data_IF_243637075506
#
_entry.id   IF_243637075506
#
_cell.length_a   1.000
_cell.length_b   1.000
_cell.length_c   1.000
_cell.angle_alpha   90.00
_cell.angle_beta   90.00
_cell.angle_gamma   90.00
#
_symmetry.space_group_name_H-M   'P 1'
#
loop_
_entity.id
_entity.type
_entity.pdbx_description
1 polymer ?
#
# COMPACT_ATOMS: atom_id res chain seq x y z
N UNK A 1 -22.76 -3.87 -4.14
CA UNK A 1 -22.40 -4.11 -5.44
C UNK A 1 -21.46 -5.31 -5.69
N UNK A 2 -21.31 -5.91 -6.03
CA UNK A 2 -20.60 -7.59 -6.57
C UNK A 2 -19.16 -6.54 -6.95
N UNK A 3 -18.27 -6.52 -6.21
CA UNK A 3 -17.24 -6.51 -6.58
C UNK A 3 -16.71 -7.15 -7.52
N UNK A 4 -15.95 -6.22 -8.37
CA UNK A 4 -15.17 -7.17 -10.19
C UNK A 4 -14.53 -8.28 -9.91
N UNK A 5 -15.54 -9.10 -10.24
CA UNK A 5 -14.47 -11.03 -10.77
C UNK A 5 -13.25 -11.16 -10.31
N UNK A 6 -12.49 -9.39 -10.83
CA UNK A 6 -11.02 -9.31 -10.97
C UNK A 6 -10.74 -8.17 -9.93
N UNK A 7 -9.21 -8.98 -9.43
CA UNK A 7 -9.20 -8.32 -7.97
C UNK A 7 -8.33 -7.28 -9.12
N UNK A 8 -8.72 -5.38 -8.78
CA UNK A 8 -8.23 -4.30 -9.18
C UNK A 8 -6.98 -4.22 -8.59
N UNK A 9 -5.70 -4.57 -9.22
CA UNK A 9 -4.03 -5.20 -8.81
C UNK A 9 -3.44 -3.47 -8.91
N UNK A 10 -4.50 -2.68 -9.84
CA UNK A 10 -3.69 -1.27 -9.55
C UNK A 10 -3.80 -0.49 -8.08
N UNK A 11 -6.25 -0.69 -7.68
CA UNK A 11 -6.00 -0.25 -6.47
C UNK A 11 -5.54 -0.96 -5.47
N UNK A 12 -5.19 -2.03 -5.66
CA UNK A 12 -4.71 -2.84 -4.75
C UNK A 12 -3.30 -2.31 -3.72
N UNK A 13 -1.96 -1.99 -5.15
CA UNK A 13 -1.17 -1.41 -5.08
C UNK A 13 -1.07 -0.16 -4.71
N UNK A 14 -2.18 1.04 -5.29
CA UNK A 14 -2.47 2.29 -4.57
C UNK A 14 -2.68 2.14 -2.89
N UNK A 15 -3.53 1.72 -2.63
CA UNK A 15 -3.19 1.49 -1.37
C UNK A 15 -2.36 0.73 -0.17
N UNK A 16 -1.66 -0.10 -1.11
CA UNK A 16 -0.53 -0.74 -0.29
C UNK A 16 0.49 0.32 -0.20
N UNK A 17 1.10 0.89 -1.22
CA UNK A 17 1.75 1.64 -1.21
C UNK A 17 1.46 3.16 -0.50
N UNK A 18 0.00 3.72 -0.09
CA UNK A 18 -0.27 4.58 0.59
C UNK A 18 0.09 4.50 2.11
N UNK A 19 -0.32 2.90 2.48
CA UNK A 19 0.01 2.52 3.96
C UNK A 19 1.49 2.05 4.23
N UNK A 20 2.22 1.47 3.29
CA UNK A 20 3.99 1.63 3.24
C UNK A 20 4.26 3.41 3.44
N UNK A 21 3.78 4.16 2.39
CA UNK A 21 4.74 5.29 2.93
C UNK A 21 4.18 6.29 4.02
N UNK A 22 3.23 5.65 4.70
CA UNK A 22 2.51 6.18 5.69
C UNK A 22 3.12 5.61 7.05
N UNK A 23 3.93 4.20 6.77
CA UNK A 23 4.26 3.57 8.01
C UNK A 23 6.17 4.43 7.64
N UNK A 24 6.67 4.38 6.82
CA UNK A 24 7.44 5.41 6.38
C UNK A 24 7.84 6.71 6.77
N UNK A 25 6.67 7.64 6.82
CA UNK A 25 6.59 8.43 7.40
C UNK A 25 6.46 8.56 8.83
N UNK A 26 6.02 8.04 9.51
CA UNK A 26 5.79 7.53 10.89
C UNK A 26 7.14 7.95 11.31
N UNK A 27 7.80 6.05 10.69
CA UNK A 27 9.21 5.72 11.10
C UNK A 27 10.54 7.17 10.65
N UNK A 28 10.07 8.02 10.43
CA UNK A 28 11.27 8.92 9.93
C UNK A 28 10.85 9.77 10.93
N UNK A 29 9.59 10.55 11.18
CA UNK A 29 8.99 11.46 11.81
C UNK A 29 9.11 11.06 13.27
N UNK A 30 8.26 10.17 13.76
CA UNK A 30 8.30 10.03 15.02
C UNK A 30 8.94 8.80 15.51
N UNK A 31 10.27 8.40 14.34
CA UNK A 31 10.65 6.72 15.19
C UNK A 31 10.09 5.92 15.34
N UNK A 32 8.86 5.85 15.35
CA UNK A 32 8.51 4.44 15.51
C UNK A 32 7.02 4.25 14.47
N UNK A 33 7.03 3.08 14.43
CA UNK A 33 5.89 2.48 13.62
C UNK A 33 4.51 3.41 13.72
N UNK A 34 3.72 2.97 12.78
CA UNK A 34 2.31 3.28 12.82
C UNK A 34 1.32 1.87 13.91
N UNK A 35 0.77 2.68 14.67
CA UNK A 35 -0.19 1.27 15.63
C UNK A 35 -1.46 0.93 15.21
N UNK A 36 -1.77 -0.43 15.25
CA UNK A 36 -3.17 -0.90 13.84
C UNK A 36 -3.98 0.23 14.26
N UNK A 37 -4.29 0.90 14.96
CA UNK A 37 -5.42 1.97 14.90
C UNK A 37 -5.24 2.95 14.12
N UNK A 38 -3.82 3.28 13.72
CA UNK A 38 -3.23 4.51 12.99
C UNK A 38 -3.10 4.00 11.46
N UNK A 39 -3.11 2.58 11.21
CA UNK A 39 -3.25 1.55 10.04
C UNK A 39 -4.37 1.74 9.46
N UNK A 40 -5.21 1.61 10.21
CA UNK A 40 -6.97 1.68 10.04
C UNK A 40 -7.72 3.00 9.88
N UNK A 41 -6.97 3.93 10.44
CA UNK A 41 -7.24 5.39 10.05
C UNK A 41 -6.90 5.88 8.87
N UNK A 42 -5.41 5.43 8.41
CA UNK A 42 -4.59 5.27 7.07
C UNK A 42 -5.51 5.05 6.17
N UNK A 43 -6.35 3.32 6.25
CA UNK A 43 -6.96 2.75 5.61
C UNK A 43 -8.59 3.38 5.33
N UNK A 44 -8.88 3.94 5.98
CA UNK A 44 -10.37 4.98 5.71
C UNK A 44 -9.99 6.48 5.06
N UNK A 45 -9.28 6.57 5.66
CA UNK A 45 -8.17 8.07 4.51
C UNK A 45 -7.80 7.67 3.27
N UNK A 46 -7.67 6.66 2.81
CA UNK A 46 -7.18 6.35 1.50
C UNK A 46 -8.95 5.73 0.99
N UNK A 47 -9.50 5.24 1.18
CA UNK A 47 -11.15 5.11 1.16
C UNK A 47 -11.83 6.16 0.83
N UNK A 48 -11.35 7.35 1.57
CA UNK A 48 -12.56 8.52 1.20
C UNK A 48 -12.09 9.22 0.00
N UNK A 49 -10.82 8.82 -1.00
CA UNK A 49 -10.27 9.22 -2.20
C UNK A 49 -10.84 8.50 -3.11
N UNK A 50 -10.60 6.76 -2.77
CA UNK A 50 -10.45 6.27 -3.78
C UNK A 50 -11.61 5.99 -4.17
N UNK A 51 -12.85 5.18 -2.72
CA UNK A 51 -14.20 4.59 -2.49
C UNK A 51 -13.84 3.11 -2.74
N UNK A 52 -14.41 2.55 -2.91
CA UNK A 52 -14.78 1.07 -2.07
C UNK A 52 -14.06 -0.10 -3.48
N UNK A 53 -12.94 0.39 -3.89
CA UNK A 53 -12.63 -0.36 -4.94
C UNK A 53 -11.61 -1.81 -4.92
N UNK A 54 -10.94 -1.74 -3.14
CA UNK A 54 -10.26 -3.13 -2.93
C UNK A 54 -11.10 -3.96 -1.79
N UNK A 55 -11.23 -4.99 -2.30
CA UNK A 55 -12.10 -5.72 -0.99
C UNK A 55 -11.75 -5.76 0.41
N UNK A 56 -13.09 -5.93 1.63
CA UNK A 56 -12.53 -5.63 3.02
C UNK A 56 -11.62 -6.31 3.25
N UNK A 57 -11.76 -7.49 3.01
CA UNK A 57 -10.72 -8.32 3.20
C UNK A 57 -9.52 -8.57 2.69
N UNK A 58 -9.32 -8.03 1.11
CA UNK A 58 -8.50 -7.94 0.79
C UNK A 58 -7.65 -6.55 1.78
N UNK A 59 -8.31 -5.42 2.17
CA UNK A 59 -7.90 -4.33 2.84
C UNK A 59 -6.79 -4.75 3.79
N UNK A 60 -7.84 -5.82 4.62
CA UNK A 60 -6.84 -6.17 6.28
C UNK A 60 -5.96 -6.97 5.80
N UNK A 61 -5.78 -8.02 4.55
CA UNK A 61 -4.63 -8.28 4.10
C UNK A 61 -2.95 -7.77 3.95
N UNK A 62 -3.84 -6.50 2.93
CA UNK A 62 -3.08 -5.28 2.72
C UNK A 62 -2.04 -4.69 3.82
N UNK A 63 -3.37 -4.52 4.87
CA UNK A 63 -2.64 -3.21 5.67
C UNK A 63 -1.81 -4.35 6.59
N UNK A 64 -1.85 -5.88 6.99
CA UNK A 64 -0.91 -6.25 7.81
C UNK A 64 0.62 -6.69 6.99
N UNK A 65 0.49 -6.12 6.38
CA UNK A 65 1.52 -6.63 5.11
C UNK A 65 2.68 -5.17 5.09
N UNK A 66 1.18 -3.97 5.84
CA UNK A 66 2.22 -2.54 4.88
C UNK A 66 3.62 -2.93 5.50
N UNK A 67 3.49 -2.80 6.89
CA UNK A 67 4.75 -2.49 8.11
C UNK A 67 5.92 -3.13 7.71
N UNK A 68 5.62 -4.64 6.89
CA UNK A 68 6.95 -5.89 6.73
C UNK A 68 7.29 -4.99 5.48
N UNK A 69 6.35 -5.02 4.46
CA UNK A 69 7.31 -3.73 3.16
C UNK A 69 8.18 -2.36 3.50
N UNK A 70 7.41 -2.37 4.38
CA UNK A 70 8.27 -0.29 4.64
C UNK A 70 9.30 -0.93 5.34
N UNK A 71 9.76 -2.08 6.06
CA UNK A 71 10.66 -2.57 6.76
C UNK A 71 11.79 -3.05 5.38
N UNK A 72 11.20 -3.83 4.45
CA UNK A 72 12.17 -4.24 3.37
C UNK A 72 12.79 -3.27 2.24
N UNK A 73 11.76 -2.15 2.30
CA UNK A 73 12.04 -1.02 1.59
C UNK A 73 13.06 0.21 2.29
N UNK A 74 12.98 -0.22 3.44
CA UNK A 74 13.89 0.58 4.44
C UNK A 74 16.02 -0.15 4.06
N UNK A 75 15.62 -1.52 4.21
CA UNK A 75 16.48 -2.14 4.68
C UNK A 75 17.44 -2.59 3.25
N UNK A 76 16.76 -2.72 2.11
CA UNK A 76 17.10 -2.94 0.75
C UNK A 76 17.72 -1.95 -0.17
N UNK A 77 17.38 -0.78 0.08
CA UNK A 77 17.96 0.78 -0.76
C UNK A 77 18.68 1.79 -0.52
N UNK A 78 19.04 1.83 1.34
CA UNK A 78 19.56 2.87 1.57
C UNK A 78 18.86 4.49 1.16
N UNK A 79 17.66 4.18 0.81
CA UNK A 79 16.92 5.25 0.85
C UNK A 79 16.74 6.12 1.63
N UNK A 80 17.68 7.46 1.61
CA UNK A 80 16.98 8.67 1.88
C UNK A 80 15.76 8.98 1.42
N UNK A 81 14.71 8.87 1.99
CA UNK A 81 13.29 9.42 1.59
C UNK A 81 13.41 10.69 2.43
N UNK A 82 13.28 12.08 1.76
CA UNK A 82 12.89 13.14 2.82
C UNK A 82 11.27 13.06 2.81
N UNK A 83 11.18 13.18 4.52
CA UNK A 83 9.57 12.83 4.45
C UNK A 83 8.30 14.29 3.71
N UNK A 84 9.40 15.32 3.60
CA UNK A 84 8.55 16.46 2.89
C UNK A 84 7.87 15.71 1.43
N UNK A 85 8.79 14.97 0.38
CA UNK A 85 8.50 14.89 -0.81
C UNK A 85 7.46 13.67 -0.59
N UNK A 86 7.49 12.67 0.16
CA UNK A 86 6.66 11.32 0.57
C UNK A 86 5.34 11.79 0.69
N UNK A 87 5.69 12.61 1.79
CA UNK A 87 3.87 13.24 2.21
C UNK A 87 3.20 14.27 1.23
N UNK A 88 3.77 14.77 0.57
CA UNK A 88 3.32 15.41 -0.97
C UNK A 88 2.57 14.70 -2.04
N UNK A 89 3.62 13.51 -2.16
CA UNK A 89 3.52 12.72 -3.52
C UNK A 89 1.98 11.78 -3.06
N UNK A 90 1.71 11.16 -1.50
CA UNK A 90 1.02 10.35 -1.55
C UNK A 90 0.04 10.41 0.16
N UNK A 91 0.55 11.74 0.35
CA UNK A 91 -0.68 12.46 1.57
C UNK A 91 -1.51 13.57 1.28
N UNK A 92 -1.03 13.81 -0.32
CA UNK A 92 -2.18 14.93 0.07
C UNK A 92 -3.02 14.61 -0.87
N UNK A 93 -4.33 15.50 -0.72
CA UNK A 93 -5.52 15.27 -1.29
C UNK A 93 -5.83 15.25 -2.51
N UNK A 94 -5.38 14.08 -3.28
CA UNK A 94 -5.52 13.95 -4.72
C UNK A 94 -4.89 12.41 -5.02
N UNK A 95 -4.49 12.41 -5.89
CA UNK A 95 -4.30 10.70 -6.96
C UNK A 95 -3.06 11.20 -6.48
N UNK A 96 -2.25 9.70 -5.77
CA UNK A 96 -0.78 9.57 -5.92
C UNK A 96 0.00 10.20 -6.76
N UNK A 97 0.79 11.25 -6.88
CA UNK A 97 2.01 12.04 -7.86
C UNK A 97 2.94 10.59 -7.74
N UNK A 98 3.42 9.88 -8.69
CA UNK A 98 4.19 8.80 -8.92
C UNK A 98 5.17 10.00 -9.91
N UNK A 99 5.37 10.93 -9.73
CA UNK A 99 6.15 11.85 -10.96
C UNK A 99 7.99 12.08 -10.03
N UNK A 100 7.72 11.85 -8.64
CA UNK A 100 8.51 11.64 -7.94
C UNK A 100 9.06 9.87 -7.91
N UNK A 101 10.94 9.93 -8.10
CA UNK A 101 11.18 8.47 -8.48
C UNK A 101 10.75 7.26 -6.90
N UNK A 102 11.54 7.93 -5.96
CA UNK A 102 10.67 7.62 -4.35
C UNK A 102 9.00 7.10 -4.27
N UNK A 103 8.25 7.91 -5.33
CA UNK A 103 7.06 7.36 -5.01
C UNK A 103 6.81 6.01 -6.03
N UNK A 104 7.42 6.33 -7.31
CA UNK A 104 7.61 5.23 -8.35
C UNK A 104 7.98 4.07 -7.82
N UNK A 105 9.07 4.10 -7.13
CA UNK A 105 9.76 2.50 -6.92
C UNK A 105 9.28 1.87 -5.96
N UNK A 106 8.62 2.70 -4.52
CA UNK A 106 7.60 1.85 -3.34
C UNK A 106 6.26 1.48 -4.28
N UNK A 107 6.15 2.35 -5.16
CA UNK A 107 4.65 1.94 -6.27
C UNK A 107 5.30 0.51 -6.77
N UNK A 108 6.65 0.46 -7.32
CA UNK A 108 6.86 -1.02 -8.36
C UNK A 108 6.89 -1.92 -7.12
N UNK A 109 7.17 -1.51 -5.83
CA UNK A 109 7.60 -2.52 -5.01
C UNK A 109 6.47 -3.54 -4.13
N UNK A 110 5.23 -2.45 -4.22
CA UNK A 110 4.07 -2.78 -4.12
C UNK A 110 3.20 -3.30 -5.19
N UNK A 111 3.17 -3.25 -6.26
CA UNK A 111 2.61 -3.22 -7.54
C UNK A 111 3.18 -5.09 -7.62
N UNK A 112 4.87 -5.44 -7.71
CA UNK A 112 4.99 -6.63 -7.81
C UNK A 112 4.60 -7.73 -6.47
N UNK A 113 4.63 -6.91 -5.20
CA UNK A 113 4.04 -7.69 -4.25
C UNK A 113 2.52 -8.09 -4.67
N UNK A 114 1.56 -7.27 -4.88
CA UNK A 114 0.58 -7.64 -4.82
C UNK A 114 0.37 -8.71 -6.39
N UNK A 115 1.04 -8.78 -7.17
CA UNK A 115 0.85 -9.75 -8.25
C UNK A 115 1.17 -11.27 -7.70
N UNK A 116 2.63 -11.28 -7.16
CA UNK A 116 2.81 -11.99 -6.93
C UNK A 116 2.15 -12.72 -5.85
N UNK A 117 1.06 -12.02 -4.53
CA UNK A 117 0.09 -12.51 -4.01
C UNK A 117 -0.85 -13.22 -4.90
N UNK A 118 -1.80 -12.20 -5.60
CA UNK A 118 -2.86 -12.78 -6.36
C UNK A 118 -2.41 -13.96 -6.96
N UNK A 119 -1.08 -14.15 -7.87
CA UNK A 119 -0.77 -15.30 -8.56
C UNK A 119 -0.47 -16.41 -7.54
N UNK A 120 -0.35 -16.51 -6.18
CA UNK A 120 -0.35 -17.39 -5.58
C UNK A 120 -1.75 -17.78 -5.00
N UNK A 121 -2.74 -16.97 -4.63
CA UNK A 121 -4.24 -17.22 -4.50
C UNK A 121 -4.56 -18.19 -5.70
N UNK A 122 -4.58 -17.49 -7.00
CA UNK A 122 -5.15 -18.45 -8.08
C UNK A 122 -5.23 -19.09 -8.08
N UNK A 123 -3.31 -20.17 -8.18
CA UNK A 123 -3.08 -21.13 -7.59
C UNK A 123 -3.13 -22.11 -6.44
N UNK A 124 -3.89 -22.26 -5.42
CA UNK A 124 -4.09 -22.26 -4.16
C UNK A 124 -6.24 -22.52 -4.35
N UNK A 125 -6.71 -21.85 -5.21
CA UNK A 125 -7.88 -22.23 -5.90
C UNK A 125 -8.01 -23.02 -6.70
N UNK A 126 -7.80 -24.80 -6.29
CA UNK A 126 -8.32 -25.73 -7.06
C UNK A 126 -9.78 -25.28 -7.82
N UNK A 127 -9.36 -26.15 -8.99
CA UNK A 127 -10.41 -25.83 -9.98
C UNK A 127 -11.65 -26.41 -9.52
N UNK A 128 -12.89 -26.34 -9.28
CA UNK A 128 -14.17 -26.37 -8.55
C UNK A 128 -15.12 -26.60 -10.02
N UNK A 129 -14.44 -27.52 -10.37
CA UNK A 129 -15.25 -28.53 -11.28
C UNK A 129 -16.81 -29.14 -10.56
#
# INVERSE_FOLDING_TARGET
>A
MPSSLYPDTGAQAELLAFLVVSQLLMRHVGRRWLTVEQVVESTHLWLRSHGDRVDWLERIELASRAQELAESVTRVEDITFKAGTLRRAFLGCGRQDYRSPAAARIYSVCIDYVIDRNSARSRARPSQQ
#
